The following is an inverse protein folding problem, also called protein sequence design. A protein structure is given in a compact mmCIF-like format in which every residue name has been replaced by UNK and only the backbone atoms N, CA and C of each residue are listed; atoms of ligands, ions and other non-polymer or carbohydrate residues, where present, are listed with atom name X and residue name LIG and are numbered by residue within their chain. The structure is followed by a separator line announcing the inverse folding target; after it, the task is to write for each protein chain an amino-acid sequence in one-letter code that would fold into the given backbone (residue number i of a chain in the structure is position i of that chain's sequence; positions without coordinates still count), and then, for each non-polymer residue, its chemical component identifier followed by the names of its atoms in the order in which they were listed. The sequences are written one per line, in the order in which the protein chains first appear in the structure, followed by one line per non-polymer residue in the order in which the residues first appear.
data_IF_090138646590
#
_entry.id   IF_090138646590
#
_cell.length_a   1.000
_cell.length_b   1.000
_cell.length_c   1.000
_cell.angle_alpha   90.00
_cell.angle_beta   90.00
_cell.angle_gamma   90.00
#
_symmetry.space_group_name_H-M   'P 1'
#
loop_
_entity.id
_entity.type
_entity.pdbx_description
1 polymer ?
#
# COMPACT_ATOMS: atom_id res chain seq x y z
N UNK A 1 33.71 -15.63 -22.21
CA UNK A 1 32.61 -16.61 -21.44
C UNK A 1 32.23 -17.37 -22.39
N UNK A 2 32.56 -18.76 -21.91
CA UNK A 2 31.88 -19.83 -22.85
C UNK A 2 30.87 -20.73 -22.03
N UNK A 3 29.77 -21.13 -22.57
CA UNK A 3 28.58 -21.47 -22.33
C UNK A 3 27.24 -20.28 -22.01
N UNK A 4 27.51 -19.25 -21.98
CA UNK A 4 26.81 -18.31 -21.91
C UNK A 4 25.40 -18.37 -22.82
N UNK A 5 26.02 -18.01 -23.77
CA UNK A 5 25.11 -18.01 -25.19
C UNK A 5 24.26 -19.37 -24.88
N UNK A 6 25.13 -20.31 -25.27
CA UNK A 6 23.78 -22.02 -24.91
C UNK A 6 22.94 -22.03 -23.62
N UNK A 7 23.40 -21.08 -22.27
CA UNK A 7 22.61 -20.97 -21.36
C UNK A 7 21.13 -20.24 -21.32
N UNK A 8 21.42 -18.83 -22.49
CA UNK A 8 20.56 -18.04 -22.40
C UNK A 8 19.21 -19.04 -23.57
N UNK A 9 19.97 -19.54 -24.49
CA UNK A 9 19.07 -20.30 -25.62
C UNK A 9 18.18 -21.65 -24.69
N UNK A 10 19.60 -22.28 -24.02
CA UNK A 10 18.48 -23.16 -23.03
C UNK A 10 17.22 -22.83 -22.35
N UNK A 11 17.59 -21.57 -21.51
CA UNK A 11 15.92 -21.49 -20.71
C UNK A 11 15.32 -21.01 -21.26
N UNK A 12 15.43 -20.37 -22.93
CA UNK A 12 13.93 -19.65 -23.25
C UNK A 12 13.58 -20.60 -24.66
N UNK A 13 14.15 -21.43 -25.41
CA UNK A 13 13.81 -21.64 -26.64
C UNK A 13 14.65 -23.56 -26.68
N UNK A 14 15.18 -23.92 -25.65
CA UNK A 14 15.67 -24.77 -25.63
C UNK A 14 14.62 -26.50 -26.06
N UNK A 15 13.71 -26.09 -25.76
CA UNK A 15 12.85 -27.44 -26.26
C UNK A 15 11.40 -26.54 -26.20
N UNK A 16 10.42 -28.12 -26.78
CA UNK A 16 9.19 -27.86 -27.42
C UNK A 16 8.34 -27.47 -25.55
N UNK A 17 8.97 -27.94 -24.26
CA UNK A 17 8.12 -27.88 -23.14
C UNK A 17 8.75 -26.40 -22.48
N UNK A 18 9.29 -25.77 -22.62
CA UNK A 18 9.87 -24.33 -22.23
C UNK A 18 9.23 -23.31 -23.33
N UNK A 19 9.01 -23.54 -24.35
CA UNK A 19 8.68 -22.18 -24.84
C UNK A 19 6.85 -22.70 -24.85
N UNK A 20 6.55 -23.78 -24.27
CA UNK A 20 5.18 -24.10 -24.30
C UNK A 20 4.83 -23.35 -22.55
N UNK A 21 5.80 -23.71 -21.39
CA UNK A 21 5.71 -23.17 -20.51
C UNK A 21 5.56 -21.29 -20.41
N UNK A 22 6.45 -21.10 -21.01
CA UNK A 22 6.54 -19.37 -21.46
C UNK A 22 5.22 -18.61 -21.69
N UNK A 23 4.86 -19.31 -22.97
CA UNK A 23 3.11 -19.48 -23.12
C UNK A 23 2.97 -19.16 -22.42
N UNK A 24 3.01 -20.10 -21.61
CA UNK A 24 1.66 -20.58 -20.64
C UNK A 24 1.51 -19.51 -19.37
N UNK A 25 2.73 -19.06 -19.45
CA UNK A 25 2.89 -17.50 -18.53
C UNK A 25 2.24 -16.18 -18.66
N UNK A 26 2.76 -16.33 -19.76
CA UNK A 26 2.15 -15.18 -20.55
C UNK A 26 0.57 -15.07 -20.27
N UNK A 27 -0.19 -16.11 -20.41
CA UNK A 27 -1.99 -16.56 -20.89
C UNK A 27 -2.18 -16.46 -19.37
N UNK A 28 -1.58 -16.45 -18.21
CA UNK A 28 -1.88 -16.65 -16.75
C UNK A 28 -1.87 -15.62 -16.26
N UNK A 29 -1.57 -14.46 -16.90
CA UNK A 29 -1.94 -13.24 -15.99
C UNK A 29 -1.16 -12.14 -17.09
N UNK A 30 -2.22 -11.58 -17.60
CA UNK A 30 -2.06 -10.29 -19.15
C UNK A 30 -0.96 -9.27 -18.34
N UNK A 31 -0.62 -9.05 -17.34
CA UNK A 31 0.30 -7.96 -16.33
C UNK A 31 1.86 -8.66 -16.74
N UNK A 32 2.00 -9.80 -17.36
CA UNK A 32 3.30 -10.10 -17.25
C UNK A 32 3.82 -10.20 -18.90
N UNK A 33 4.74 -9.22 -19.13
CA UNK A 33 5.19 -8.25 -20.02
C UNK A 33 6.81 -8.65 -20.79
N UNK A 34 7.65 -9.25 -19.37
CA UNK A 34 9.22 -9.76 -19.60
C UNK A 34 9.21 -11.17 -19.35
N UNK A 35 9.68 -12.44 -19.73
CA UNK A 35 10.23 -13.15 -19.14
C UNK A 35 11.63 -13.32 -19.58
N UNK A 36 12.36 -13.78 -18.85
CA UNK A 36 13.59 -13.90 -19.13
C UNK A 36 14.55 -14.61 -18.44
N UNK A 37 15.68 -15.05 -18.77
CA UNK A 37 16.51 -16.41 -18.09
C UNK A 37 17.36 -15.41 -16.70
N UNK A 38 17.18 -16.48 -15.48
CA UNK A 38 18.08 -16.39 -14.52
C UNK A 38 19.62 -16.03 -15.04
N UNK A 39 19.80 -15.40 -13.80
CA UNK A 39 21.09 -14.69 -14.61
C UNK A 39 22.23 -16.04 -14.79
N UNK A 40 23.32 -15.73 -16.07
CA UNK A 40 24.05 -16.97 -15.96
C UNK A 40 25.47 -17.02 -14.91
N UNK A 41 25.52 -17.87 -14.07
CA UNK A 41 26.54 -18.16 -12.55
C UNK A 41 27.58 -16.90 -12.84
N UNK A 42 28.55 -17.03 -13.76
CA UNK A 42 30.06 -16.01 -13.94
C UNK A 42 29.31 -14.58 -14.13
N UNK A 43 28.04 -14.25 -14.61
CA UNK A 43 27.56 -12.99 -14.99
C UNK A 43 27.35 -12.21 -14.04
N UNK A 44 26.55 -13.09 -13.50
CA UNK A 44 25.61 -12.50 -11.82
C UNK A 44 26.72 -12.12 -10.54
N UNK A 45 27.92 -11.82 -10.47
CA UNK A 45 28.26 -11.53 -9.48
C UNK A 45 29.37 -10.14 -10.23
N UNK A 46 28.89 -9.75 -11.83
CA UNK A 46 29.32 -8.78 -12.28
C UNK A 46 28.80 -8.07 -12.63
N UNK A 47 26.83 -7.63 -12.31
CA UNK A 47 26.13 -7.62 -11.91
C UNK A 47 26.19 -5.64 -11.34
N UNK A 48 26.34 -4.56 -12.15
CA UNK A 48 25.98 -3.33 -11.74
C UNK A 48 25.92 -2.42 -12.62
N UNK A 49 25.45 -1.16 -11.99
CA UNK A 49 25.08 0.45 -13.08
C UNK A 49 26.19 0.60 -13.46
N UNK A 50 27.59 0.43 -13.24
CA UNK A 50 28.91 0.69 -14.09
C UNK A 50 28.77 2.65 -14.23
N UNK A 51 29.55 2.52 -15.54
CA UNK A 51 29.38 4.43 -15.93
C UNK A 51 27.74 4.26 -16.65
N UNK A 52 26.81 3.11 -16.73
CA UNK A 52 25.68 3.41 -17.35
C UNK A 52 24.48 4.26 -16.14
N UNK A 53 24.72 4.74 -15.16
CA UNK A 53 23.66 4.72 -13.99
C UNK A 53 23.31 6.16 -14.53
N UNK A 54 23.74 7.23 -15.09
CA UNK A 54 23.56 8.59 -15.30
C UNK A 54 22.84 8.51 -16.79
N UNK A 55 23.27 7.58 -17.75
CA UNK A 55 22.33 7.54 -19.36
C UNK A 55 21.05 6.92 -18.80
N UNK A 56 21.00 5.66 -18.16
CA UNK A 56 20.14 4.93 -17.23
C UNK A 56 18.91 5.86 -16.75
N UNK A 57 19.05 6.55 -15.76
CA UNK A 57 18.34 7.47 -15.33
C UNK A 57 18.12 8.76 -15.90
N UNK A 58 18.48 9.19 -16.93
CA UNK A 58 18.20 10.61 -17.93
C UNK A 58 17.41 9.87 -18.89
N UNK A 59 17.27 8.51 -19.47
CA UNK A 59 16.33 7.63 -20.70
C UNK A 59 15.33 7.32 -19.64
N UNK A 60 15.26 6.99 -18.22
CA UNK A 60 14.09 6.71 -17.49
C UNK A 60 13.24 7.88 -17.32
N UNK A 61 14.16 8.84 -17.20
CA UNK A 61 13.04 10.61 -16.68
C UNK A 61 12.07 10.85 -18.24
N UNK A 62 12.50 10.27 -19.11
CA UNK A 62 11.94 10.60 -20.38
C UNK A 62 10.90 9.74 -19.90
N UNK A 63 10.49 8.31 -19.41
CA UNK A 63 9.58 7.57 -19.70
C UNK A 63 9.02 7.25 -17.81
N UNK A 64 9.02 8.82 -17.17
CA UNK A 64 8.48 9.08 -16.14
C UNK A 64 8.72 8.59 -14.86
N UNK A 65 10.18 7.76 -15.08
CA UNK A 65 10.75 7.79 -13.51
C UNK A 65 11.99 8.09 -13.17
N UNK A 66 12.67 8.61 -12.00
CA UNK A 66 13.50 8.83 -11.33
C UNK A 66 14.22 7.87 -10.66
N UNK A 67 15.39 7.19 -11.10
CA UNK A 67 16.15 6.24 -10.99
C UNK A 67 17.04 6.89 -9.87
N UNK A 68 16.71 5.63 -8.73
CA UNK A 68 17.86 5.99 -7.81
C UNK A 68 18.84 4.91 -7.74
N UNK A 69 19.99 5.14 -6.90
CA UNK A 69 21.05 4.34 -7.06
C UNK A 69 21.26 2.89 -6.22
N UNK A 70 20.13 3.16 -4.96
CA UNK A 70 19.48 2.50 -3.95
C UNK A 70 18.90 1.44 -5.14
N UNK A 71 17.97 1.39 -6.02
CA UNK A 71 17.23 0.71 -6.48
C UNK A 71 17.77 -0.57 -6.57
N UNK A 72 16.97 -1.75 -6.95
CA UNK A 72 17.36 -3.23 -7.27
C UNK A 72 17.78 -2.98 -8.50
N UNK A 73 18.97 -3.21 -8.91
CA UNK A 73 19.16 -3.61 -10.23
C UNK A 73 18.73 -5.29 -10.65
N UNK A 74 17.81 -4.74 -12.35
CA UNK A 74 17.62 -6.39 -12.40
C UNK A 74 16.54 -6.00 -13.93
N UNK A 75 17.63 -7.17 -14.56
CA UNK A 75 17.42 -6.75 -16.07
C UNK A 75 17.47 -8.07 -16.91
N UNK A 76 17.57 -8.31 -17.87
CA UNK A 76 18.21 -9.25 -18.66
C UNK A 76 19.49 -9.67 -19.09
N UNK A 77 20.12 -9.79 -18.66
CA UNK A 77 21.62 -9.84 -18.86
C UNK A 77 21.79 -10.98 -20.40
N UNK A 78 22.36 -9.66 -21.06
CA UNK A 78 22.21 -10.62 -22.14
C UNK A 78 21.29 -9.89 -22.95
N UNK A 79 20.78 -9.35 -22.89
CA UNK A 79 20.14 -9.03 -24.06
C UNK A 79 18.63 -9.65 -24.44
N UNK A 80 18.71 -11.23 -24.00
CA UNK A 80 17.37 -12.11 -24.36
C UNK A 80 16.38 -12.13 -23.49
N UNK A 81 15.20 -11.97 -24.19
CA UNK A 81 14.39 -12.31 -23.33
C UNK A 81 12.78 -12.43 -23.98
N UNK A 82 11.72 -12.86 -23.97
CA UNK A 82 10.17 -12.54 -24.39
C UNK A 82 9.30 -11.86 -24.02
N UNK A 83 9.01 -10.88 -24.79
CA UNK A 83 8.49 -9.51 -24.38
C UNK A 83 7.29 -9.30 -25.27
N UNK A 84 6.20 -8.93 -24.27
CA UNK A 84 5.16 -7.96 -25.34
C UNK A 84 5.24 -6.91 -25.22
N UNK A 85 4.94 -6.29 -27.10
CA UNK A 85 5.83 -5.23 -28.16
C UNK A 85 5.17 -4.44 -26.57
N UNK A 86 3.48 -4.12 -26.31
CA UNK A 86 3.13 -3.57 -24.99
C UNK A 86 4.12 -2.92 -24.15
N UNK A 87 4.67 -4.25 -23.38
CA UNK A 87 5.64 -3.81 -22.22
C UNK A 87 6.83 -2.79 -22.73
N UNK A 88 7.50 -2.62 -23.88
CA UNK A 88 8.38 -2.07 -24.40
C UNK A 88 8.08 -0.66 -24.67
N UNK A 89 6.44 -0.41 -24.62
CA UNK A 89 6.04 1.32 -25.09
C UNK A 89 6.83 2.33 -24.73
N UNK A 90 6.95 2.47 -23.56
CA UNK A 90 7.29 3.33 -22.51
C UNK A 90 8.91 3.51 -23.33
N UNK A 91 9.84 2.37 -23.45
CA UNK A 91 11.17 2.57 -24.47
C UNK A 91 10.75 3.40 -26.08
N UNK A 92 9.75 2.35 -26.53
CA UNK A 92 9.85 2.98 -28.05
C UNK A 92 9.29 4.49 -28.33
N UNK A 93 8.39 4.75 -27.07
CA UNK A 93 7.88 6.29 -27.04
C UNK A 93 8.65 6.80 -27.11
N UNK A 94 10.24 6.97 -26.28
CA UNK A 94 11.29 7.59 -26.51
C UNK A 94 12.23 8.13 -28.01
N UNK A 95 11.75 7.37 -29.13
CA UNK A 95 11.70 7.43 -30.39
C UNK A 95 13.01 7.75 -30.40
N UNK A 96 14.37 7.21 -29.56
CA UNK A 96 15.40 7.36 -29.98
C UNK A 96 16.24 7.20 -31.69
N UNK A 97 17.24 7.22 -32.00
CA UNK A 97 17.60 7.64 -33.34
C UNK A 97 18.80 6.89 -33.17
N UNK A 98 19.15 6.75 -34.37
CA UNK A 98 20.77 5.96 -34.73
C UNK A 98 22.03 7.17 -34.37
N UNK A 99 21.15 8.36 -34.15
CA UNK A 99 22.62 9.39 -33.92
C UNK A 99 22.22 9.86 -32.43
N UNK A 100 21.41 8.99 -31.86
CA UNK A 100 21.91 9.38 -30.11
C UNK A 100 22.94 7.88 -29.33
N UNK A 101 22.79 7.57 -30.19
CA UNK A 101 24.51 6.30 -30.48
C UNK A 101 25.79 6.61 -30.86
N UNK A 102 26.68 6.47 -29.45
CA UNK A 102 28.05 6.90 -29.84
C UNK A 102 27.77 5.95 -30.65
N UNK A 103 29.30 6.29 -31.85
CA UNK A 103 30.05 5.93 -32.94
C UNK A 103 30.79 4.59 -32.31
N UNK A 104 30.84 3.04 -33.30
CA UNK A 104 31.14 1.86 -31.99
C UNK A 104 32.62 2.12 -32.40
N UNK A 105 33.48 2.23 -31.43
CA UNK A 105 34.45 2.55 -31.07
C UNK A 105 35.10 1.47 -30.41
N UNK A 106 34.75 0.30 -29.95
CA UNK A 106 35.14 -1.34 -28.85
C UNK A 106 34.79 -0.75 -27.76
N UNK A 107 33.63 0.12 -27.15
CA UNK A 107 33.14 0.23 -26.04
C UNK A 107 32.73 -0.67 -25.46
N UNK A 108 33.38 -0.89 -23.52
CA UNK A 108 32.52 -1.97 -23.22
C UNK A 108 31.41 -1.74 -22.39
N UNK A 109 31.22 -0.61 -21.88
CA UNK A 109 30.32 0.01 -20.54
C UNK A 109 30.55 1.40 -21.29
N UNK A 110 29.45 2.38 -20.14
CA UNK A 110 28.61 3.36 -20.27
C UNK A 110 28.18 4.24 -21.82
N UNK A 111 27.52 3.11 -22.56
CA UNK A 111 26.88 4.00 -23.92
C UNK A 111 25.55 3.47 -23.77
N UNK A 112 24.63 4.37 -24.80
CA UNK A 112 23.22 4.25 -24.23
C UNK A 112 22.61 2.57 -24.84
N UNK A 113 23.27 2.34 -25.05
CA UNK A 113 22.76 0.61 -25.73
C UNK A 113 23.06 -0.34 -24.31
N UNK A 114 23.97 0.06 -23.60
CA UNK A 114 24.15 -0.37 -22.27
C UNK A 114 23.10 -0.24 -21.13
N UNK A 115 22.99 0.73 -21.06
CA UNK A 115 22.06 2.36 -20.28
C UNK A 115 20.66 1.42 -20.64
N UNK A 116 20.47 1.21 -21.78
CA UNK A 116 19.41 0.67 -22.28
C UNK A 116 18.85 -1.14 -21.46
N UNK A 117 20.11 -1.51 -21.76
CA UNK A 117 20.54 -2.82 -21.75
C UNK A 117 19.29 -3.25 -20.18
N UNK A 118 20.27 -2.46 -19.51
CA UNK A 118 20.01 -2.30 -18.06
C UNK A 118 18.46 -1.72 -17.14
N UNK A 119 18.32 -0.86 -18.50
CA UNK A 119 16.92 -0.71 -17.87
C UNK A 119 15.20 -1.17 -18.78
N UNK A 120 15.51 -2.13 -19.35
CA UNK A 120 14.37 -2.87 -20.05
C UNK A 120 13.38 -3.35 -18.83
N UNK A 121 13.46 -3.66 -18.00
CA UNK A 121 12.48 -4.48 -16.96
C UNK A 121 11.69 -3.13 -16.12
N UNK A 122 12.80 -1.91 -16.19
CA UNK A 122 12.31 -0.80 -15.86
C UNK A 122 10.83 -0.18 -16.70
N UNK A 123 11.58 0.14 -17.95
CA UNK A 123 10.45 0.31 -19.27
C UNK A 123 9.38 -0.59 -19.32
N UNK A 124 9.34 -1.85 -18.56
CA UNK A 124 8.33 -2.98 -18.58
C UNK A 124 7.25 -2.31 -17.46
N UNK A 125 7.60 -2.26 -16.05
CA UNK A 125 7.38 -1.30 -15.33
C UNK A 125 6.77 0.00 -15.41
N UNK A 126 7.17 0.58 -16.24
CA UNK A 126 6.82 1.72 -16.60
C UNK A 126 5.49 1.93 -17.59
N UNK A 127 5.51 0.83 -18.71
CA UNK A 127 4.10 0.57 -19.32
C UNK A 127 3.31 -0.21 -18.48
N UNK A 128 3.15 -0.56 -17.08
CA UNK A 128 2.45 -1.34 -16.04
C UNK A 128 2.70 -2.35 -16.39
N UNK A 129 3.73 -3.28 -16.67
CA UNK A 129 3.72 -4.82 -16.70
C UNK A 129 4.74 -5.26 -15.78
N UNK A 130 4.41 -6.21 -15.50
CA UNK A 130 5.40 -6.79 -14.73
C UNK A 130 6.39 -7.71 -15.13
N UNK A 131 7.18 -8.43 -14.64
CA UNK A 131 8.48 -9.64 -15.29
C UNK A 131 8.35 -10.66 -14.21
N UNK A 132 8.95 -11.42 -15.20
CA UNK A 132 9.09 -13.29 -14.39
C UNK A 132 10.55 -13.48 -15.04
N UNK A 133 11.02 -13.76 -14.29
CA UNK A 133 12.84 -14.74 -14.29
C UNK A 133 12.44 -16.47 -14.16
N UNK A 134 13.03 -16.56 -14.93
CA UNK A 134 12.80 -18.20 -15.30
C UNK A 134 13.96 -18.83 -15.25
N UNK A 135 14.25 -20.31 -14.88
CA UNK A 135 15.20 -21.22 -15.10
C UNK A 135 14.83 -22.89 -15.56
N UNK A 136 15.73 -22.90 -16.64
CA UNK A 136 15.17 -25.16 -16.61
C UNK A 136 16.44 -25.58 -16.14
N UNK A 137 15.79 -26.99 -15.30
CA UNK A 137 16.78 -27.53 -14.47
C UNK A 137 17.84 -27.15 -13.47
N UNK A 138 17.37 -26.19 -12.91
CA UNK A 138 18.07 -25.77 -11.20
C UNK A 138 18.06 -27.72 -10.49
N UNK A 139 19.51 -27.35 -11.09
CA UNK A 139 20.05 -28.64 -10.13
C UNK A 139 21.11 -28.13 -9.18
N UNK A 140 21.28 -27.79 -7.86
CA UNK A 140 20.05 -28.04 -7.15
C UNK A 140 18.78 -27.23 -7.03
N UNK A 141 17.87 -27.22 -6.87
CA UNK A 141 16.73 -25.81 -6.78
C UNK A 141 17.34 -24.98 -5.63
N UNK A 142 17.79 -24.02 -6.16
CA UNK A 142 17.94 -22.74 -5.48
C UNK A 142 16.76 -22.75 -4.52
N UNK A 143 16.85 -22.53 -2.97
CA UNK A 143 15.72 -21.66 -2.39
C UNK A 143 15.03 -20.77 -2.86
N UNK A 144 15.84 -19.72 -3.86
CA UNK A 144 15.27 -18.62 -4.56
C UNK A 144 14.68 -19.35 -5.67
N UNK A 145 14.56 -20.16 -6.16
CA UNK A 145 13.43 -20.96 -7.20
C UNK A 145 12.27 -21.34 -7.00
N UNK A 146 11.34 -20.86 -7.02
CA UNK A 146 9.98 -21.75 -6.93
C UNK A 146 9.63 -22.35 -8.19
N UNK A 147 9.48 -23.67 -7.48
CA UNK A 147 8.88 -24.77 -8.85
C UNK A 147 7.80 -24.67 -9.42
N UNK A 148 7.47 -24.56 -10.54
CA UNK A 148 6.00 -24.33 -11.08
C UNK A 148 5.85 -25.53 -11.51
N UNK A 149 4.71 -26.18 -10.78
CA UNK A 149 4.55 -27.70 -11.20
C UNK A 149 3.15 -27.15 -11.96
N UNK A 150 2.24 -26.59 -12.29
CA UNK A 150 1.62 -25.81 -12.96
C UNK A 150 1.04 -24.69 -13.39
N UNK A 151 1.34 -24.19 -15.02
CA UNK A 151 1.01 -22.82 -15.48
C UNK A 151 -0.12 -22.14 -14.71
N UNK A 152 -1.02 -22.52 -13.96
CA UNK A 152 -2.14 -22.32 -13.60
C UNK A 152 -1.75 -21.39 -12.12
N UNK A 153 -0.73 -21.66 -11.41
CA UNK A 153 -0.25 -21.45 -10.18
C UNK A 153 -0.13 -20.08 -9.85
N UNK A 154 -1.35 -18.95 -9.92
CA UNK A 154 -0.91 -17.52 -10.11
C UNK A 154 -0.43 -16.62 -8.92
N UNK A 155 -0.75 -17.87 -7.75
CA UNK A 155 -0.20 -17.42 -6.60
C UNK A 155 1.28 -17.15 -6.35
N UNK A 156 1.93 -18.54 -7.11
CA UNK A 156 3.37 -18.18 -6.84
C UNK A 156 3.82 -17.21 -7.80
N UNK A 157 2.96 -16.31 -8.72
CA UNK A 157 3.60 -15.33 -9.55
C UNK A 157 3.35 -14.10 -8.45
N UNK A 158 2.62 -14.19 -7.82
CA UNK A 158 2.73 -12.92 -6.77
C UNK A 158 3.88 -12.82 -5.90
N UNK A 159 4.49 -14.09 -5.52
CA UNK A 159 5.65 -14.28 -4.66
C UNK A 159 7.08 -14.02 -5.36
N UNK A 160 6.79 -14.23 -6.83
CA UNK A 160 8.07 -14.14 -7.78
C UNK A 160 8.65 -12.35 -7.87
N UNK A 161 7.56 -11.68 -8.38
CA UNK A 161 7.58 -10.36 -8.91
C UNK A 161 8.11 -9.27 -7.55
N UNK A 162 9.19 -8.44 -7.41
CA UNK A 162 9.56 -7.51 -7.08
C UNK A 162 9.48 -6.74 -7.83
N UNK A 163 8.90 -5.30 -7.62
CA UNK A 163 8.82 -4.34 -8.45
C UNK A 163 10.02 -3.48 -8.08
N UNK A 164 10.64 -2.90 -9.00
CA UNK A 164 12.01 -1.78 -9.43
C UNK A 164 11.40 -0.86 -9.06
N UNK A 165 10.06 -0.18 -8.66
CA UNK A 165 10.09 1.09 -8.10
C UNK A 165 9.58 1.12 -7.27
N UNK A 166 10.08 -0.30 -6.19
CA UNK A 166 10.17 -0.06 -4.61
C UNK A 166 11.02 0.30 -4.04
N UNK A 167 11.40 1.57 -3.05
CA UNK A 167 12.57 1.56 -2.41
C UNK A 167 13.37 0.86 -1.43
N UNK A 168 14.08 0.38 -2.03
CA UNK A 168 14.92 -0.86 -1.07
C UNK A 168 15.23 -0.44 0.18
N UNK A 169 15.35 -1.88 1.20
CA UNK A 169 15.80 -2.07 2.17
C UNK A 169 14.78 -1.08 3.06
N UNK A 170 13.81 -0.57 2.67
CA UNK A 170 12.61 0.15 3.48
C UNK A 170 11.75 -0.96 4.42
N UNK A 171 11.57 -1.91 4.37
CA UNK A 171 11.44 -3.97 5.02
C UNK A 171 12.25 -4.61 5.70
N UNK A 172 13.52 -3.49 5.26
CA UNK A 172 14.39 -4.12 6.37
C UNK A 172 15.46 -3.21 7.78
N UNK A 173 14.45 -1.85 7.51
CA UNK A 173 14.37 -1.23 8.20
C UNK A 173 13.89 -1.50 9.94
N UNK A 174 14.79 -0.76 10.99
CA UNK A 174 14.10 -1.64 12.35
C UNK A 174 13.53 -0.95 12.54
N UNK A 175 13.02 -0.05 12.42
CA UNK A 175 10.92 0.53 12.33
C UNK A 175 9.76 -0.60 12.08
N UNK A 176 10.18 -0.87 10.70
CA UNK A 176 9.37 -1.88 10.07
C UNK A 176 9.36 -3.08 10.89
N UNK A 177 10.07 -3.60 11.10
CA UNK A 177 10.55 -5.04 11.86
C UNK A 177 10.09 -4.69 13.14
N UNK A 178 9.87 -3.65 13.82
CA UNK A 178 9.26 -3.76 15.33
C UNK A 178 7.71 -3.39 15.30
N UNK A 179 7.45 -2.18 14.39
CA UNK A 179 5.95 -2.36 14.16
C UNK A 179 5.09 -2.53 12.95
N UNK A 180 4.60 -3.74 13.27
CA UNK A 180 3.81 -4.24 12.16
C UNK A 180 2.80 -3.71 11.16
N UNK A 181 2.42 -2.50 11.75
CA UNK A 181 1.43 -1.65 10.91
C UNK A 181 2.00 -0.57 10.09
N UNK A 182 3.56 -0.64 10.48
CA UNK A 182 4.12 0.17 9.60
C UNK A 182 4.88 -0.63 8.69
N UNK A 183 4.84 -1.44 8.62
CA UNK A 183 5.37 -2.36 6.99
C UNK A 183 4.73 -1.88 5.79
N UNK A 184 6.53 -1.94 5.08
CA UNK A 184 6.11 -0.87 3.67
C UNK A 184 5.19 -1.47 2.80
N UNK A 185 4.15 -1.08 2.12
CA UNK A 185 3.42 -1.56 1.15
C UNK A 185 4.13 -2.01 -0.06
N UNK A 186 4.18 -3.26 -1.21
CA UNK A 186 4.31 -3.58 -2.19
C UNK A 186 3.56 -2.71 -3.11
N UNK A 187 3.68 -1.45 -3.95
CA UNK A 187 3.44 -1.07 -4.97
C UNK A 187 3.20 -1.27 -6.21
N UNK A 188 2.60 -1.80 -7.52
CA UNK A 188 2.84 -1.17 -8.42
C UNK A 188 1.55 -0.75 -9.37
N UNK A 189 2.90 -0.32 -10.78
CA UNK A 189 1.54 0.89 -11.52
C UNK A 189 0.72 0.07 -11.99
N UNK A 190 -0.61 0.67 -12.07
CA UNK A 190 -1.71 0.31 -12.86
C UNK A 190 -2.10 1.04 -13.97
N UNK A 191 -2.49 0.54 -15.35
CA UNK A 191 -2.93 1.20 -16.59
C UNK A 191 -4.29 1.56 -16.43
N UNK A 192 -4.73 1.34 -15.37
CA UNK A 192 -6.25 1.27 -15.47
C UNK A 192 -6.36 3.13 -15.47
N UNK A 193 -6.86 3.97 -16.50
CA UNK A 193 -7.30 5.26 -16.49
C UNK A 193 -8.65 5.47 -15.74
N UNK A 194 -9.36 4.84 -14.90
CA UNK A 194 -10.60 4.80 -14.60
C UNK A 194 -10.12 5.39 -13.02
N UNK A 195 -10.42 6.52 -12.68
CA UNK A 195 -10.20 7.63 -11.35
C UNK A 195 -11.03 6.12 -10.14
N UNK A 196 -10.15 6.22 -8.62
CA UNK A 196 -10.54 5.81 -7.89
C UNK A 196 -10.27 6.18 -6.73
N UNK A 197 -11.24 5.59 -6.09
CA UNK A 197 -11.56 6.08 -4.06
C UNK A 197 -11.21 5.07 -3.24
N UNK A 198 -10.06 5.56 -2.36
CA UNK A 198 -9.57 4.47 -1.12
C UNK A 198 -9.06 4.68 -0.47
N UNK A 199 -10.12 3.67 0.65
CA UNK A 199 -9.98 3.95 2.23
C UNK A 199 -9.33 3.12 2.43
N UNK A 200 -8.10 3.44 3.49
CA UNK A 200 -7.32 2.80 4.19
C UNK A 200 -7.54 2.47 5.64
N UNK A 201 -7.88 1.39 5.91
CA UNK A 201 -8.39 0.89 7.30
C UNK A 201 -7.82 -0.13 7.89
N UNK A 202 -7.57 0.15 9.28
CA UNK A 202 -7.01 -0.90 9.96
C UNK A 202 -7.66 -2.37 10.25
N UNK A 203 -8.70 -2.56 9.92
CA UNK A 203 -9.76 -3.84 9.75
C UNK A 203 -10.86 -3.66 9.23
N UNK A 204 -11.48 -4.76 8.97
CA UNK A 204 -13.32 -5.16 8.69
C UNK A 204 -14.04 -5.83 9.46
N UNK A 205 -13.53 -6.29 10.31
CA UNK A 205 -13.97 -7.19 11.32
C UNK A 205 -15.11 -6.56 12.13
N UNK A 206 -16.17 -7.35 11.73
CA UNK A 206 -17.47 -6.77 12.36
C UNK A 206 -17.35 -6.52 13.99
N UNK A 207 -16.40 -7.26 14.79
CA UNK A 207 -16.19 -7.39 16.05
C UNK A 207 -15.42 -5.85 16.32
N UNK A 208 -14.92 -5.18 15.74
CA UNK A 208 -14.09 -4.22 15.80
C UNK A 208 -14.53 -2.95 15.29
N UNK A 209 -15.46 -3.27 14.11
CA UNK A 209 -16.31 -1.98 13.46
C UNK A 209 -17.10 -1.06 14.43
N UNK A 210 -16.73 -0.59 15.14
CA UNK A 210 -17.16 0.55 16.13
C UNK A 210 -16.50 1.89 16.02
N UNK A 211 -17.30 2.97 16.93
CA UNK A 211 -16.62 4.30 16.72
C UNK A 211 -15.99 4.61 15.39
N UNK A 212 -15.06 4.80 15.41
CA UNK A 212 -14.47 5.64 14.09
C UNK A 212 -14.55 4.67 12.35
N UNK A 213 -14.19 3.43 12.84
CA UNK A 213 -14.14 2.83 11.74
C UNK A 213 -15.24 2.82 10.92
N UNK A 214 -16.66 2.57 11.84
CA UNK A 214 -17.67 3.11 11.36
C UNK A 214 -18.35 4.24 10.70
N UNK A 215 -17.39 5.17 10.91
CA UNK A 215 -17.80 7.18 10.67
C UNK A 215 -16.81 7.17 9.58
N UNK A 216 -16.08 6.62 9.25
CA UNK A 216 -15.11 6.07 8.45
C UNK A 216 -15.78 5.77 7.00
N UNK A 217 -15.98 4.45 7.24
CA UNK A 217 -17.07 3.52 6.21
C UNK A 217 -18.05 4.97 5.70
N UNK A 218 -18.70 5.08 6.55
CA UNK A 218 -20.08 6.03 6.37
C UNK A 218 -19.73 7.37 5.43
N UNK A 219 -18.43 7.90 5.97
CA UNK A 219 -18.10 9.10 5.18
C UNK A 219 -17.56 8.58 3.85
N UNK A 220 -17.01 7.29 3.92
CA UNK A 220 -16.40 7.24 2.40
C UNK A 220 -17.11 6.96 1.83
N UNK A 221 -18.51 6.16 1.72
CA UNK A 221 -19.69 5.83 1.08
C UNK A 221 -19.77 7.08 0.28
N UNK A 222 -20.64 7.95 1.50
CA UNK A 222 -21.09 9.53 1.13
C UNK A 222 -20.36 10.09 0.25
N UNK A 223 -19.17 10.34 -0.05
CA UNK A 223 -17.76 10.88 -0.53
C UNK A 223 -17.74 9.93 -2.28
N UNK A 224 -17.83 8.92 -2.04
CA UNK A 224 -17.87 8.26 -3.54
C UNK A 224 -19.06 8.36 -3.83
N UNK A 225 -19.98 8.24 -3.48
CA UNK A 225 -21.72 8.65 -4.34
C UNK A 225 -22.02 9.82 -4.44
N UNK A 226 -20.64 10.60 -4.63
CA UNK A 226 -20.45 12.25 -4.99
C UNK A 226 -19.80 12.33 -6.19
N UNK A 227 -18.88 11.27 -6.46
CA UNK A 227 -17.65 11.34 -7.15
C UNK A 227 -18.33 10.60 -8.22
N UNK A 228 -18.78 10.65 -9.52
CA UNK A 228 -19.21 10.19 -10.34
C UNK A 228 -17.68 9.29 -11.56
N UNK A 229 -17.93 8.53 -11.64
CA UNK A 229 -16.95 7.84 -12.49
C UNK A 229 -16.16 7.08 -11.82
N UNK A 230 -16.04 7.07 -10.41
CA UNK A 230 -14.78 6.44 -9.52
C UNK A 230 -15.18 5.28 -9.12
N UNK A 231 -14.23 4.27 -9.54
CA UNK A 231 -14.12 3.13 -8.92
C UNK A 231 -13.78 2.93 -7.23
N UNK A 232 -14.25 2.13 -6.32
CA UNK A 232 -14.60 2.20 -4.87
C UNK A 232 -13.16 0.74 -4.47
N UNK A 233 -12.34 1.48 -3.70
CA UNK A 233 -11.82 0.47 -3.02
C UNK A 233 -11.48 0.51 -1.44
N UNK A 234 -11.55 -0.52 -0.68
CA UNK A 234 -10.92 -0.25 0.94
C UNK A 234 -10.16 -1.08 1.14
N UNK A 235 -9.10 -0.71 1.23
CA UNK A 235 -7.73 -1.72 2.19
C UNK A 235 -7.52 -1.77 3.32
N UNK A 236 -7.69 -2.93 3.33
CA UNK A 236 -7.00 -3.53 4.90
C UNK A 236 -6.00 -3.86 5.26
N UNK A 237 -5.31 -3.06 6.33
CA UNK A 237 -3.86 -2.18 6.67
C UNK A 237 -3.32 -3.80 7.98
N UNK A 238 -4.55 -4.31 8.91
CA UNK A 238 -3.99 -4.46 9.80
C UNK A 238 -4.52 -6.03 10.46
N UNK A 239 -5.56 -6.56 9.57
CA UNK A 239 -6.38 -8.19 9.81
C UNK A 239 -6.04 -8.88 8.41
N UNK A 240 -6.10 -9.88 8.31
CA UNK A 240 -6.62 -10.54 7.18
C UNK A 240 -8.16 -10.37 7.09
N UNK A 241 -8.60 -11.05 5.83
CA UNK A 241 -9.42 -10.82 5.16
C UNK A 241 -10.05 -12.02 4.50
N UNK A 242 -11.34 -12.50 5.20
CA UNK A 242 -11.93 -14.07 4.66
C UNK A 242 -13.13 -13.75 4.70
N UNK A 243 -13.63 -14.62 4.03
CA UNK A 243 -15.56 -14.51 3.50
C UNK A 243 -16.42 -13.92 4.39
N UNK A 244 -15.89 -14.50 5.54
CA UNK A 244 -17.31 -14.29 6.80
C UNK A 244 -17.51 -12.81 7.21
N UNK A 245 -15.95 -11.81 6.60
CA UNK A 245 -15.88 -10.76 7.17
C UNK A 245 -16.52 -9.85 5.89
N UNK A 246 -16.27 -10.29 4.60
CA UNK A 246 -17.16 -9.80 3.51
C UNK A 246 -18.60 -9.65 3.07
N UNK A 247 -19.15 -10.67 4.11
CA UNK A 247 -20.42 -10.67 4.35
C UNK A 247 -21.41 -9.36 5.00
N UNK A 248 -20.62 -7.90 5.49
CA UNK A 248 -20.49 -6.88 5.56
C UNK A 248 -20.48 -5.63 4.49
N UNK A 249 -19.56 -6.62 3.22
CA UNK A 249 -19.53 -5.83 2.00
C UNK A 249 -19.89 -6.41 0.71
N UNK A 250 -21.46 -6.86 0.64
CA UNK A 250 -21.92 -7.79 -0.66
C UNK A 250 -21.66 -7.21 -1.43
N UNK A 251 -21.64 -5.75 -2.03
CA UNK A 251 -20.93 -4.98 -3.05
C UNK A 251 -19.81 -5.37 -3.61
N UNK A 252 -18.71 -5.84 -2.58
CA UNK A 252 -17.61 -5.57 -2.67
C UNK A 252 -17.08 -6.94 -3.13
N UNK A 253 -15.88 -6.85 -4.16
CA UNK A 253 -15.23 -8.35 -4.50
C UNK A 253 -14.21 -7.71 -3.87
N UNK A 254 -13.47 -9.44 -3.21
CA UNK A 254 -11.91 -10.10 -2.32
C UNK A 254 -10.81 -9.73 -3.12
N UNK A 255 -9.78 -8.91 -3.50
CA UNK A 255 -8.80 -8.62 -4.23
C UNK A 255 -8.80 -9.13 -5.51
N UNK A 256 -9.81 -8.33 -6.24
CA UNK A 256 -10.06 -8.38 -7.65
C UNK A 256 -9.44 -7.59 -8.24
N UNK A 257 -8.71 -7.25 -9.53
CA UNK A 257 -8.39 -7.03 -10.40
C UNK A 257 -9.05 -6.32 -11.55
N UNK A 258 -10.24 -6.73 -11.46
CA UNK A 258 -11.62 -6.42 -12.45
C UNK A 258 -12.10 -5.12 -11.65
N UNK A 259 -12.44 -4.21 -12.57
CA UNK A 259 -12.94 -2.92 -11.74
C UNK A 259 -14.56 -2.86 -11.34
N UNK A 260 -14.58 -2.12 -10.37
CA UNK A 260 -16.17 -1.63 -9.69
C UNK A 260 -15.57 -1.63 -8.02
N UNK A 261 -15.98 -2.08 -7.12
CA UNK A 261 -15.70 -1.99 -5.80
C UNK A 261 -15.14 -3.11 -5.36
N UNK A 262 -14.07 -2.99 -4.50
CA UNK A 262 -13.03 -3.95 -3.86
C UNK A 262 -12.61 -3.75 -2.51
N UNK A 263 -12.50 -4.73 -2.12
CA UNK A 263 -11.65 -5.26 -0.73
C UNK A 263 -10.77 -5.72 -0.89
N UNK A 264 -9.24 -4.92 -0.94
CA UNK A 264 -7.80 -5.38 -1.01
C UNK A 264 -7.33 -6.05 0.33
N UNK A 265 -6.98 -6.85 0.63
CA UNK A 265 -6.10 -7.38 1.68
C UNK A 265 -4.78 -6.65 1.39
N UNK A 266 -4.12 -5.93 2.66
CA UNK A 266 -3.18 -5.78 2.42
C UNK A 266 -2.09 -6.12 3.90
N UNK A 267 -3.07 -6.94 5.00
CA UNK A 267 -2.32 -7.24 6.09
C UNK A 267 -1.13 -7.87 5.59
N UNK A 268 -1.03 -9.33 4.79
CA UNK A 268 0.26 -10.11 4.58
C UNK A 268 1.17 -9.54 4.35
N UNK A 269 1.53 -7.81 3.06
CA UNK A 269 2.49 -7.21 2.63
C UNK A 269 2.92 -7.86 1.45
N UNK A 270 2.56 -9.45 1.12
CA UNK A 270 2.75 -9.84 -0.23
C UNK A 270 2.29 -9.48 -1.65
N UNK A 271 1.18 -9.07 -1.67
CA UNK A 271 0.15 -9.02 -2.61
C UNK A 271 0.42 -7.21 -3.39
N UNK A 272 1.01 -6.99 -3.83
CA UNK A 272 1.38 -5.88 -4.87
C UNK A 272 0.12 -5.13 -4.53
N UNK A 273 -0.35 -3.82 -4.17
CA UNK A 273 -1.42 -2.63 -4.40
C UNK A 273 -0.89 -2.02 -5.82
N UNK A 274 -1.82 -2.77 -6.13
CA UNK A 274 -1.67 -1.74 -7.73
C UNK A 274 -2.36 -0.16 -7.57
N UNK A 275 -1.56 1.01 -7.95
CA UNK A 275 -1.74 2.31 -7.82
C UNK A 275 -1.94 2.78 -9.19
N UNK A 276 -3.39 3.59 -9.30
CA UNK A 276 -3.65 4.26 -10.61
C UNK A 276 -3.12 6.01 -10.18
N UNK A 277 -2.85 6.12 -11.75
CA UNK A 277 -2.38 8.38 -11.64
C UNK A 277 -3.94 8.84 -10.73
N UNK A 278 -5.09 8.55 -10.88
CA UNK A 278 -5.96 8.92 -10.21
C UNK A 278 -6.73 8.56 -9.31
N UNK A 279 -5.56 7.46 -8.27
CA UNK A 279 -6.21 7.05 -7.71
C UNK A 279 -6.35 8.29 -6.43
N UNK A 280 -7.43 8.53 -4.92
CA UNK A 280 -7.50 9.37 -4.04
C UNK A 280 -7.83 8.33 -3.06
N UNK A 281 -7.03 8.73 -1.89
CA UNK A 281 -6.84 7.96 -0.55
C UNK A 281 -7.50 9.13 0.44
N UNK A 282 -8.31 7.88 1.35
CA UNK A 282 -8.81 8.67 2.95
C UNK A 282 -8.12 7.88 3.95
N UNK A 283 -7.06 8.42 4.39
CA UNK A 283 -7.06 7.70 5.66
C UNK A 283 -7.51 7.98 7.53
N UNK A 284 -7.53 6.75 8.04
CA UNK A 284 -8.24 6.94 9.12
C UNK A 284 -7.34 7.15 10.16
N UNK A 285 -6.07 6.45 10.57
CA UNK A 285 -5.46 5.98 11.30
C UNK A 285 -3.77 6.63 11.44
N UNK A 286 -3.30 6.90 12.27
CA UNK A 286 -1.92 7.53 12.13
C UNK A 286 -0.96 6.88 10.92
N UNK A 287 -1.01 5.37 11.62
CA UNK A 287 0.04 4.59 10.15
C UNK A 287 -0.76 4.43 9.32
N UNK A 288 -2.15 4.46 8.79
CA UNK A 288 -2.33 4.47 7.59
C UNK A 288 -2.27 5.68 6.94
N UNK A 289 -2.15 7.22 7.10
CA UNK A 289 -1.28 8.51 6.61
C UNK A 289 -0.32 8.38 7.09
N UNK A 290 0.56 7.36 7.88
CA UNK A 290 2.38 7.36 7.03
C UNK A 290 2.57 6.41 5.92
N UNK A 291 1.52 5.69 5.85
CA UNK A 291 1.58 5.06 4.40
C UNK A 291 1.09 5.02 3.69
N UNK A 292 -0.14 6.46 3.47
CA UNK A 292 -0.60 6.72 2.65
C UNK A 292 1.02 7.98 1.70
N UNK A 293 1.47 8.37 2.56
CA UNK A 293 2.32 9.42 2.20
C UNK A 293 3.52 8.24 1.30
N UNK A 294 3.69 7.33 1.45
CA UNK A 294 4.86 6.22 0.77
C UNK A 294 3.76 6.16 -0.97
N UNK A 295 2.58 5.93 -0.42
CA UNK A 295 1.96 5.99 -1.82
C UNK A 295 1.49 7.05 -2.64
N UNK A 296 1.70 8.11 -2.23
CA UNK A 296 1.78 9.39 -2.83
C UNK A 296 3.10 9.85 -3.60
N UNK A 297 4.28 9.18 -2.34
CA UNK A 297 5.80 9.17 -3.17
C UNK A 297 5.46 8.21 -4.25
N UNK A 298 5.11 7.20 -4.15
CA UNK A 298 5.00 6.31 -5.66
C UNK A 298 4.56 7.06 -6.41
N UNK A 299 2.71 7.42 -6.19
CA UNK A 299 2.35 8.35 -7.51
C UNK A 299 3.11 9.36 -8.37
N UNK A 300 3.50 9.93 -7.46
CA UNK A 300 4.99 11.16 -8.04
C UNK A 300 6.09 10.50 -9.02
N UNK A 301 6.37 9.56 -8.72
CA UNK A 301 7.40 9.43 -9.01
C UNK A 301 7.20 7.97 -10.48
N UNK A 302 5.75 7.21 -10.30
CA UNK A 302 4.83 6.49 -11.37
C UNK A 302 4.01 7.29 -12.23
N UNK A 303 3.71 8.39 -11.69
CA UNK A 303 3.00 9.23 -13.22
C UNK A 303 3.37 10.75 -13.48
N UNK A 304 4.21 11.01 -12.13
CA UNK A 304 4.91 12.30 -12.70
C UNK A 304 3.78 13.75 -11.72
N UNK A 305 2.98 12.82 -11.04
CA UNK A 305 1.87 13.89 -10.39
C UNK A 305 1.04 12.75 -8.93
N UNK A 306 0.46 13.46 -7.66
CA UNK A 306 -0.21 12.63 -6.92
C UNK A 306 -1.67 13.28 -6.81
N UNK A 307 -2.60 12.64 -6.95
CA UNK A 307 -3.66 12.89 -6.73
C UNK A 307 -3.93 13.91 -5.05
N UNK A 308 -4.97 14.36 -4.92
CA UNK A 308 -5.73 15.17 -3.53
C UNK A 308 -5.68 13.92 -2.95
N UNK A 309 -5.36 13.90 -1.59
CA UNK A 309 -5.86 12.89 -0.48
C UNK A 309 -6.84 13.73 0.59
N UNK A 310 -7.25 12.44 1.70
CA UNK A 310 -8.37 12.79 2.86
C UNK A 310 -7.65 12.24 3.54
N UNK A 311 -7.64 12.81 4.89
CA UNK A 311 -7.20 12.43 5.70
C UNK A 311 -8.62 12.56 7.20
N UNK A 312 -9.06 11.78 7.30
CA UNK A 312 -9.81 11.57 8.77
C UNK A 312 -9.66 11.64 10.20
N UNK A 313 -9.07 12.48 10.37
CA UNK A 313 -8.63 12.73 11.71
C UNK A 313 -9.91 12.45 12.99
N UNK A 314 -9.64 11.19 13.63
CA UNK A 314 -10.41 11.13 14.44
C UNK A 314 -10.62 11.74 16.37
N UNK A 315 -8.99 11.77 16.41
CA UNK A 315 -8.68 11.74 17.81
C UNK A 315 -6.90 12.42 17.44
N UNK A 316 -6.56 12.72 18.81
CA UNK A 316 -4.99 13.36 18.69
C UNK A 316 -4.47 11.90 19.06
N UNK A 317 -3.83 10.62 17.76
CA UNK A 317 -3.83 9.90 18.10
C UNK A 317 -2.22 9.41 18.22
N UNK A 318 -1.33 10.21 18.74
CA UNK A 318 -0.08 10.48 19.35
C UNK A 318 -0.34 9.87 21.00
N UNK A 319 -1.34 10.45 21.64
CA UNK A 319 -1.63 10.27 22.49
C UNK A 319 -2.13 8.77 23.37
N UNK A 320 -2.14 8.02 21.63
CA UNK A 320 -2.60 6.18 22.28
C UNK A 320 -1.47 6.04 22.73
N UNK A 321 -0.39 5.96 22.20
CA UNK A 321 1.25 5.60 22.38
C UNK A 321 2.15 6.71 23.37
N UNK A 322 2.68 5.71 24.61
CA UNK A 322 4.18 6.49 25.26
C UNK A 322 4.76 7.28 24.71
N UNK A 323 5.27 8.31 25.11
CA UNK A 323 6.57 8.96 24.42
C UNK A 323 7.18 7.90 23.61
N UNK A 324 7.95 8.03 22.33
CA UNK A 324 8.76 6.58 21.63
C UNK A 324 8.59 6.94 20.27
N UNK A 325 9.39 6.21 19.46
CA UNK A 325 9.33 6.20 17.77
C UNK A 325 7.62 6.11 17.25
N UNK A 326 6.51 5.15 18.11
CA UNK A 326 5.40 5.60 17.48
C UNK A 326 5.18 6.94 17.83
N UNK A 327 5.22 7.43 18.96
CA UNK A 327 4.55 8.54 19.49
C UNK A 327 4.71 9.73 18.04
N UNK A 328 6.53 9.72 18.08
CA UNK A 328 6.96 10.33 17.25
C UNK A 328 6.47 10.50 15.37
N UNK A 329 6.10 9.50 15.13
CA UNK A 329 5.67 9.17 13.63
C UNK A 329 4.42 9.18 13.70
N UNK A 330 3.36 9.05 14.71
CA UNK A 330 2.07 9.53 15.01
C UNK A 330 1.87 11.26 14.92
N UNK A 331 2.79 11.84 15.61
CA UNK A 331 2.98 13.37 15.27
C UNK A 331 2.91 13.70 13.99
N UNK A 332 4.18 13.28 13.64
CA UNK A 332 4.56 13.60 11.95
C UNK A 332 3.50 13.40 10.97
N UNK A 333 2.37 12.81 11.49
CA UNK A 333 1.70 12.60 10.64
C UNK A 333 0.50 13.84 10.44
N UNK A 334 0.46 14.92 11.51
CA UNK A 334 -0.36 16.12 10.88
C UNK A 334 0.11 17.23 10.77
N UNK A 335 1.80 16.57 9.81
CA UNK A 335 2.31 18.08 9.03
C UNK A 335 1.90 17.67 7.80
N UNK A 336 0.35 18.00 7.20
CA UNK A 336 0.10 17.45 5.89
C UNK A 336 0.32 18.62 5.31
N UNK A 337 0.78 17.87 4.07
CA UNK A 337 1.17 18.10 2.60
C UNK A 337 -0.14 19.20 2.20
N UNK A 338 -0.17 20.49 1.56
CA UNK A 338 -0.57 21.08 1.05
C UNK A 338 -2.33 20.35 -0.10
N UNK A 339 -1.92 19.41 -0.78
CA UNK A 339 -2.60 18.85 -1.22
C UNK A 339 -3.65 17.90 -0.48
N UNK A 340 -3.50 17.64 1.16
CA UNK A 340 -4.27 16.60 1.88
C UNK A 340 -5.12 17.47 2.20
N UNK A 341 -6.60 17.30 2.19
CA UNK A 341 -7.92 17.62 3.17
C UNK A 341 -7.71 17.10 4.35
N UNK A 342 -7.81 17.76 5.78
CA UNK A 342 -7.87 17.20 7.19
C UNK A 342 -9.33 17.58 7.16
N UNK A 343 -9.59 16.06 7.49
CA UNK A 343 -11.52 15.94 8.17
C UNK A 343 -11.51 15.80 9.15
N UNK A 344 -11.74 16.21 10.35
CA UNK A 344 -11.68 16.16 11.62
C UNK A 344 -12.88 16.02 12.58
N UNK A 345 -13.11 14.86 13.44
CA UNK A 345 -13.96 14.75 14.27
C UNK A 345 -14.23 15.00 15.50
N UNK A 346 -14.96 16.42 15.73
CA UNK A 346 -15.33 17.44 16.54
C UNK A 346 -14.21 18.84 16.68
N UNK A 347 -15.38 19.63 16.70
CA UNK A 347 -14.93 21.63 16.67
C UNK A 347 -13.92 21.12 17.99
N UNK A 348 -13.90 20.23 19.15
CA UNK A 348 -13.21 20.41 20.24
C UNK A 348 -11.65 19.83 19.69
N UNK A 349 -11.81 18.76 18.91
CA UNK A 349 -10.67 18.36 18.24
C UNK A 349 -10.00 19.38 17.07
N UNK A 350 -10.82 19.91 16.28
CA UNK A 350 -10.25 21.35 15.26
C UNK A 350 -9.89 22.28 16.03
N UNK A 351 -10.30 22.78 17.27
CA UNK A 351 -9.80 23.94 18.02
C UNK A 351 -8.48 23.06 18.51
N UNK A 352 -8.53 21.81 19.04
CA UNK A 352 -7.21 21.78 19.40
C UNK A 352 -6.00 21.60 18.52
N UNK A 353 -6.25 21.28 17.11
CA UNK A 353 -5.53 20.36 15.75
C UNK A 353 -4.93 22.10 15.56
N UNK A 354 -5.92 22.89 15.40
CA UNK A 354 -5.58 24.30 14.96
C UNK A 354 -4.85 25.13 16.14
N UNK A 355 -4.96 25.22 17.65
CA UNK A 355 -3.77 25.32 18.24
C UNK A 355 -2.33 24.73 18.36
N UNK A 356 -2.53 23.53 18.18
CA UNK A 356 -1.27 22.45 18.16
C UNK A 356 -0.19 22.95 17.29
N UNK A 357 -0.86 22.52 15.68
CA UNK A 357 -0.30 22.94 14.46
C UNK A 357 0.06 23.99 13.68
N UNK A 358 -1.31 24.87 13.74
CA UNK A 358 -1.41 26.22 12.99
C UNK A 358 -2.21 26.03 12.38
N UNK A 359 -3.00 24.64 12.06
CA UNK A 359 -3.92 24.51 10.59
C UNK A 359 -4.98 25.54 10.81
N UNK A 360 -5.78 25.83 9.88
CA UNK A 360 -7.19 26.70 10.19
C UNK A 360 -7.70 26.35 8.78
N UNK A 361 -7.51 25.45 7.67
CA UNK A 361 -8.20 25.03 6.70
C UNK A 361 -8.84 23.48 6.95
N UNK A 362 -9.31 23.31 7.88
CA UNK A 362 -9.64 21.99 8.56
C UNK A 362 -11.42 21.80 8.02
N UNK A 363 -11.88 20.78 7.76
CA UNK A 363 -12.80 20.53 7.67
C UNK A 363 -13.70 19.75 8.49
N UNK A 364 -14.49 20.35 9.49
CA UNK A 364 -15.38 19.32 10.79
C UNK A 364 -16.26 18.70 10.35
N UNK A 365 -16.63 17.64 11.28
CA UNK A 365 -17.17 16.52 11.33
C UNK A 365 -17.95 16.96 12.20
N UNK A 366 -18.79 17.60 12.41
CA UNK A 366 -20.01 17.76 14.05
C UNK A 366 -20.27 16.93 14.50
N UNK A 367 -20.55 17.30 15.89
CA UNK A 367 -21.26 15.92 16.75
C UNK A 367 -23.09 15.82 16.26
N UNK A 368 -23.20 15.04 16.25
CA UNK A 368 -24.50 14.41 15.85
C UNK A 368 -25.58 13.52 17.04
N UNK A 369 -26.51 13.48 17.94
CA UNK A 369 -27.23 12.60 18.45
C UNK A 369 -27.46 11.45 17.57
N UNK A 370 -27.16 10.66 18.15
CA UNK A 370 -27.30 9.01 17.13
C UNK A 370 -28.90 9.12 17.07
N UNK A 371 -29.34 8.96 15.71
CA UNK A 371 -30.93 8.95 15.44
C UNK A 371 -31.64 7.77 16.65
N UNK A 372 -31.58 6.88 16.29
CA UNK A 372 -32.00 5.68 17.56
C UNK A 372 -32.11 6.30 18.53
N UNK A 373 -31.16 6.73 19.05
CA UNK A 373 -30.82 7.21 20.56
C UNK A 373 -32.23 8.56 20.59
N UNK A 374 -32.24 9.32 19.67
CA UNK A 374 -33.01 11.06 19.34
C UNK A 374 -34.31 10.65 19.81
N UNK A 375 -34.52 9.65 18.86
CA UNK A 375 -36.38 9.03 18.68
C UNK A 375 -36.49 8.67 20.28
N UNK A 376 -35.62 7.99 21.18
CA UNK A 376 -36.06 7.38 22.50
C UNK A 376 -36.01 8.67 23.32
N UNK A 377 -35.32 9.10 23.11
CA UNK A 377 -35.08 10.80 24.43
C UNK A 377 -36.77 11.04 24.75
N UNK A 378 -36.83 10.58 25.50
CA UNK A 378 -37.89 11.44 26.16
C UNK A 378 -37.89 12.04 27.57
N UNK A 379 -38.53 12.85 28.50
CA UNK A 379 -38.42 13.12 29.75
C UNK A 379 -39.13 12.29 30.78
N UNK A 380 -38.22 11.81 31.59
CA UNK A 380 -39.00 10.60 32.66
C UNK A 380 -38.17 10.86 33.98
N UNK A 381 -39.34 10.61 35.72
CA UNK A 381 -38.72 10.90 36.63
C UNK A 381 -37.63 10.29 36.56
N UNK A 382 -36.35 11.09 37.50
CA UNK A 382 -35.27 10.66 37.90
C UNK A 382 -35.12 9.86 39.18
N UNK A 383 -34.67 8.78 38.94
CA UNK A 383 -33.97 7.87 39.46
C UNK A 383 -32.82 8.03 40.22
N UNK A 384 -32.74 7.56 41.78
CA UNK A 384 -31.18 7.13 42.57
C UNK A 384 -30.43 6.11 41.27
N UNK A 385 -29.80 6.45 40.78
CA UNK A 385 -28.95 5.59 39.10
C UNK A 385 -27.62 6.81 39.19
N UNK A 386 -26.38 6.12 39.70
CA UNK A 386 -25.23 6.56 38.88
C UNK A 386 -25.11 5.91 37.42
N UNK A 387 -24.68 6.09 36.42
CA UNK A 387 -24.74 5.34 34.89
C UNK A 387 -22.83 5.87 34.90
N UNK A 388 -22.10 5.11 34.85
CA UNK A 388 -20.93 5.14 34.21
C UNK A 388 -20.44 4.66 32.68
N UNK A 389 -20.07 5.26 32.23
CA UNK A 389 -19.29 4.83 30.88
C UNK A 389 -17.95 3.92 31.27
N UNK A 390 -18.36 2.64 31.10
CA UNK A 390 -16.88 1.56 31.74
C UNK A 390 -16.80 0.61 30.60
N UNK A 391 -15.09 1.59 30.09
CA UNK A 391 -14.44 0.61 29.02
C UNK A 391 -12.67 -0.35 30.05
N UNK A 392 -12.83 -0.92 30.28
CA UNK A 392 -11.53 -1.52 30.80
C UNK A 392 -10.40 -1.01 29.59
N UNK A 393 -10.81 -1.42 28.61
CA UNK A 393 -9.80 -1.41 27.42
C UNK A 393 -9.42 -0.59 26.68
N UNK A 394 -10.43 0.57 26.83
CA UNK A 394 -9.85 1.74 26.49
C UNK A 394 -9.78 2.94 27.45
N UNK A 395 -8.08 2.96 27.72
CA UNK A 395 -7.32 3.67 28.53
C UNK A 395 -7.91 5.20 28.67
N UNK A 396 -8.85 5.75 27.59
CA UNK A 396 -8.58 6.97 27.45
C UNK A 396 -10.30 7.38 28.27
N UNK A 397 -10.96 6.20 28.98
CA UNK A 397 -11.85 6.46 29.59
C UNK A 397 -11.99 6.07 30.86
N UNK A 398 -10.46 6.15 31.22
CA UNK A 398 -10.01 6.21 32.53
C UNK A 398 -10.84 5.43 33.86
N UNK A 399 -11.08 4.19 33.51
CA UNK A 399 -11.93 3.70 33.97
C UNK A 399 -11.58 2.85 35.54
N UNK A 400 -10.24 2.63 35.56
CA UNK A 400 -9.84 2.63 37.23
C UNK A 400 -10.08 3.70 37.84
N UNK A 401 -9.81 4.89 37.00
CA UNK A 401 -10.26 6.36 38.19
C UNK A 401 -11.70 6.32 38.52
N UNK A 402 -12.57 5.71 37.90
CA UNK A 402 -13.78 6.03 37.76
C UNK A 402 -14.34 4.62 39.10
N UNK A 403 -13.91 3.76 39.15
CA UNK A 403 -14.08 2.55 39.78
C UNK A 403 -13.18 2.75 40.97
N UNK A 404 -12.29 3.32 41.40
CA UNK A 404 -11.51 4.00 42.48
C UNK A 404 -12.15 5.14 43.52
N UNK A 405 -13.09 6.22 42.88
CA UNK A 405 -13.46 7.29 42.81
C UNK A 405 -15.08 6.77 43.67
N UNK A 406 -15.86 5.63 43.07
CA UNK A 406 -17.03 4.86 43.24
C UNK A 406 -16.68 4.48 44.84
N UNK A 407 -15.50 3.84 44.97
CA UNK A 407 -14.69 2.48 46.08
C UNK A 407 -14.61 3.75 46.83
N UNK A 408 -14.07 5.12 46.74
CA UNK A 408 -13.73 6.19 47.75
C UNK A 408 -14.93 6.39 48.19
N UNK A 409 -15.94 6.80 47.32
CA UNK A 409 -17.07 7.65 47.24
C UNK A 409 -18.44 6.36 48.42
N UNK A 410 -18.33 4.94 48.28
CA UNK A 410 -19.40 3.91 48.84
C UNK A 410 -18.46 3.81 50.33
N UNK A 411 -17.33 3.89 50.25
CA UNK A 411 -16.48 3.68 52.03
C UNK A 411 -16.51 4.66 52.69
N UNK A 412 -16.65 6.17 52.38
CA UNK A 412 -16.54 7.76 53.11
C UNK A 412 -18.28 7.43 53.10
N UNK A 413 -19.34 7.03 52.73
CA UNK A 413 -21.12 7.58 52.62
C UNK A 413 -21.72 6.56 52.74
N UNK A 414 -21.45 5.25 53.61
CA UNK A 414 -22.31 4.14 53.10
C UNK A 414 -23.58 4.31 53.72
N UNK A 415 -24.50 4.70 54.46
CA UNK A 415 -25.90 4.97 54.84
C UNK A 415 -26.18 6.18 53.22
N UNK A 416 -25.64 6.67 52.77
CA UNK A 416 -26.13 7.88 51.34
C UNK A 416 -26.15 6.49 50.37
N UNK A 417 -24.79 5.67 50.11
CA UNK A 417 -24.32 5.34 48.84
C UNK A 417 -25.26 3.93 48.90
N UNK A 418 -25.76 3.06 49.82
CA UNK A 418 -26.68 2.28 49.62
C UNK A 418 -28.27 2.46 49.42
N UNK A 419 -28.51 4.01 48.83
CA UNK A 419 -29.88 4.55 47.95
C UNK A 419 -29.68 4.56 46.79
N UNK A 420 -28.13 4.61 46.11
CA UNK A 420 -28.04 4.39 44.73
C UNK A 420 -27.71 3.12 44.14
N UNK A 421 -28.32 3.29 42.84
CA UNK A 421 -27.74 2.15 41.97
C UNK A 421 -27.19 2.55 41.46
N UNK A 422 -25.45 1.62 41.02
CA UNK A 422 -24.08 2.36 39.86
C UNK A 422 -24.58 0.87 38.88
N UNK A 423 -24.64 1.58 37.52
CA UNK A 423 -24.70 0.70 36.51
C UNK A 423 -23.75 1.23 35.65
N UNK A 424 -23.09 0.41 35.02
CA UNK A 424 -21.95 0.64 33.77
C UNK A 424 -22.26 -0.20 32.37
N UNK A 425 -22.06 0.96 31.56
CA UNK A 425 -22.27 0.83 30.14
C UNK A 425 -21.45 0.86 29.50
N UNK A 426 -20.79 0.30 28.16
CA UNK A 426 -19.65 0.76 27.41
C UNK A 426 -19.13 -0.23 26.90
#
# INVERSE_FOLDING_TARGET
MAGWRSYLIGNLIGSTEIVRSIFSLFLSDKRVGVIFPQHFGPVRAMLNWGFDFEAAKNILRRAHWDLSKDSVLEFPSGSMFWGRSAAMKSLLDLELRFEDFPDEAGQVDGTLAHAIERSYLHFAECAGFHWLKVQSGAEPPSESLLMLEKPTDVRLLERVYVPLFEEPGRSELSLSRSYGELRPLRMTKSNNARPRINLLLPTIDPLWIFGGISTALKIFDEVADRLSGFDKRIIVLDSPVDANHMQGFPKYTLNSSEGGAVVFEAFDRMRGLDVRKDDIYVSTAWWSEYLRTFITGFQNKAFGRSSSALYFIQDYESNFVQWSSRWAIAESTYNLAENVIALVNSEELSSFMSQRFGRTDQIVVPFRVNETIGRKIRSVPKERIILCYGRPSAARNCFEIIVDGLSLWQQRNPIDASNWQVIFLG
#
